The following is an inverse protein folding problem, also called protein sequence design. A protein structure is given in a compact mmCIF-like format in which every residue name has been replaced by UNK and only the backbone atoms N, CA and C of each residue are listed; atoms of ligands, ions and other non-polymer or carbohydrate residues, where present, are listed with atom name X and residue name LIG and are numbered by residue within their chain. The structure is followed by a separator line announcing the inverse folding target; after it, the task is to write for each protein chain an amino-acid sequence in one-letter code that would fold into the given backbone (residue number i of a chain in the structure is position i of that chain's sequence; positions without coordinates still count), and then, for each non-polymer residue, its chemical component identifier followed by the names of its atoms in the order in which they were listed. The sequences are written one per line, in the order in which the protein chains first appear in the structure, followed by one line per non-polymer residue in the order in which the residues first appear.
data_IF_052990752727
#
_entry.id   IF_052990752727
#
_cell.length_a   1.000
_cell.length_b   1.000
_cell.length_c   1.000
_cell.angle_alpha   90.00
_cell.angle_beta   90.00
_cell.angle_gamma   90.00
#
_symmetry.space_group_name_H-M   'P 1'
#
loop_
_entity.id
_entity.type
_entity.pdbx_description
1 polymer ?
#
# COMPACT_ATOMS: atom_id res chain seq x y z
N UNK A 1 -14.08 -41.27 -72.31
CA UNK A 1 -13.06 -41.86 -71.23
C UNK A 1 -12.22 -40.13 -70.60
N UNK A 2 -12.15 -39.88 -69.18
CA UNK A 2 -11.81 -39.14 -68.88
C UNK A 2 -11.00 -39.73 -67.22
N UNK A 3 -9.54 -39.53 -67.77
CA UNK A 3 -9.02 -40.21 -66.71
C UNK A 3 -9.13 -39.17 -65.12
N UNK A 4 -9.05 -39.73 -64.05
CA UNK A 4 -8.76 -38.83 -62.96
C UNK A 4 -8.83 -39.56 -61.72
N UNK A 5 -7.77 -41.18 -62.09
CA UNK A 5 -6.82 -40.77 -60.73
C UNK A 5 -5.90 -39.80 -59.91
N UNK A 6 -6.73 -38.91 -59.77
CA UNK A 6 -6.76 -37.92 -58.72
C UNK A 6 -6.37 -38.26 -57.17
N UNK A 7 -5.40 -38.02 -56.62
CA UNK A 7 -5.52 -38.21 -54.98
C UNK A 7 -6.50 -37.15 -54.32
N UNK A 8 -7.27 -37.43 -53.63
CA UNK A 8 -8.61 -36.63 -53.21
C UNK A 8 -8.21 -36.53 -51.89
N UNK A 9 -7.85 -35.17 -51.33
CA UNK A 9 -6.54 -34.85 -49.66
C UNK A 9 -8.09 -35.11 -49.03
N UNK A 10 -9.31 -34.77 -49.51
CA UNK A 10 -10.21 -34.92 -48.46
C UNK A 10 -10.70 -36.21 -48.21
N UNK A 11 -10.24 -37.36 -48.65
CA UNK A 11 -10.71 -38.78 -48.37
C UNK A 11 -9.76 -38.46 -47.49
N UNK A 12 -8.37 -38.54 -48.24
CA UNK A 12 -6.82 -39.30 -47.44
C UNK A 12 -7.02 -38.27 -45.86
N UNK A 13 -7.71 -36.96 -45.35
CA UNK A 13 -8.26 -36.51 -44.39
C UNK A 13 -9.30 -37.07 -43.59
N UNK A 14 -10.05 -37.64 -44.19
CA UNK A 14 -11.17 -38.03 -43.73
C UNK A 14 -11.01 -39.44 -43.51
N UNK A 15 -9.97 -40.70 -44.01
CA UNK A 15 -9.35 -41.50 -43.44
C UNK A 15 -8.47 -41.64 -42.65
N UNK A 16 -7.77 -40.28 -42.58
CA UNK A 16 -6.99 -39.86 -41.54
C UNK A 16 -7.63 -39.89 -40.18
N UNK A 17 -8.66 -38.74 -40.10
CA UNK A 17 -9.88 -38.16 -39.14
C UNK A 17 -10.22 -39.85 -38.73
N UNK A 18 -11.03 -40.65 -39.31
CA UNK A 18 -11.61 -41.62 -39.07
C UNK A 18 -10.70 -42.60 -38.50
N UNK A 19 -9.21 -42.73 -38.60
CA UNK A 19 -8.32 -43.03 -38.24
C UNK A 19 -7.82 -42.94 -37.01
N UNK A 20 -7.75 -41.92 -36.59
CA UNK A 20 -7.75 -40.80 -35.42
C UNK A 20 -8.85 -41.14 -34.43
N UNK A 21 -9.79 -41.08 -35.13
CA UNK A 21 -11.06 -40.84 -34.16
C UNK A 21 -11.65 -42.30 -33.48
N UNK A 22 -11.25 -43.19 -34.27
CA UNK A 22 -11.38 -44.96 -33.42
C UNK A 22 -10.34 -45.01 -32.92
N UNK A 23 -8.87 -44.85 -32.89
CA UNK A 23 -7.91 -44.93 -31.78
C UNK A 23 -8.50 -44.37 -30.46
N UNK A 24 -8.38 -42.53 -30.80
CA UNK A 24 -8.76 -42.21 -29.30
C UNK A 24 -10.07 -42.26 -29.22
N UNK A 25 -11.03 -42.96 -29.56
CA UNK A 25 -12.41 -43.19 -28.95
C UNK A 25 -12.34 -44.66 -27.93
N UNK A 26 -11.45 -45.66 -28.77
CA UNK A 26 -10.99 -46.65 -27.69
C UNK A 26 -9.87 -46.54 -26.58
N UNK A 27 -8.92 -45.68 -26.83
CA UNK A 27 -8.54 -45.00 -25.42
C UNK A 27 -9.03 -43.94 -24.98
N UNK A 28 -10.17 -43.32 -25.42
CA UNK A 28 -10.93 -42.41 -23.85
C UNK A 28 -11.10 -43.20 -23.28
N UNK A 29 -11.96 -44.08 -24.16
CA UNK A 29 -13.36 -45.42 -23.45
C UNK A 29 -12.94 -46.09 -22.72
N UNK A 30 -11.37 -46.71 -22.46
CA UNK A 30 -11.16 -47.30 -21.97
C UNK A 30 -10.39 -47.03 -21.08
N UNK A 31 -9.47 -45.69 -20.93
CA UNK A 31 -8.45 -45.02 -20.09
C UNK A 31 -9.55 -44.02 -19.27
N UNK A 32 -10.56 -43.21 -19.90
CA UNK A 32 -11.55 -42.00 -18.54
C UNK A 32 -12.03 -43.27 -17.48
N UNK A 33 -12.03 -44.71 -18.11
CA UNK A 33 -13.17 -45.81 -16.93
C UNK A 33 -12.02 -45.79 -15.83
N UNK A 34 -10.46 -45.75 -16.17
CA UNK A 34 -9.34 -46.49 -15.57
C UNK A 34 -8.12 -45.30 -14.69
N UNK A 35 -8.34 -45.30 -13.47
CA UNK A 35 -7.70 -44.92 -12.71
C UNK A 35 -5.82 -44.32 -13.06
N UNK A 36 -5.49 -44.91 -13.99
CA UNK A 36 -4.26 -44.88 -14.53
C UNK A 36 -4.01 -43.59 -15.36
N UNK A 37 -5.62 -43.08 -15.77
CA UNK A 37 -5.14 -41.66 -16.55
C UNK A 37 -5.59 -40.58 -15.73
N UNK A 38 -5.79 -40.84 -14.42
CA UNK A 38 -5.38 -39.68 -13.09
C UNK A 38 -4.28 -39.44 -12.81
N UNK A 39 -3.27 -40.98 -12.65
CA UNK A 39 -1.57 -40.86 -12.11
C UNK A 39 -1.48 -40.85 -13.41
N UNK A 40 -1.38 -40.94 -14.62
CA UNK A 40 -0.73 -40.36 -16.04
C UNK A 40 -0.99 -38.64 -15.93
N UNK A 41 -2.06 -38.08 -15.75
CA UNK A 41 -2.08 -37.16 -15.88
C UNK A 41 -1.16 -36.09 -14.85
N UNK A 42 -1.25 -36.82 -13.41
CA UNK A 42 -0.60 -36.09 -12.51
C UNK A 42 0.93 -36.16 -12.54
N UNK A 43 1.44 -37.32 -13.08
CA UNK A 43 2.68 -37.34 -13.28
C UNK A 43 3.33 -36.34 -14.61
N UNK A 44 2.18 -36.11 -15.49
CA UNK A 44 2.58 -35.20 -16.61
C UNK A 44 2.79 -33.64 -16.03
N UNK A 45 1.83 -33.58 -15.48
CA UNK A 45 1.34 -32.21 -14.42
C UNK A 45 3.15 -32.19 -13.55
N UNK A 46 2.93 -33.16 -12.78
CA UNK A 46 4.68 -33.24 -12.03
C UNK A 46 5.60 -33.03 -13.17
N UNK A 47 5.91 -33.55 -14.18
CA UNK A 47 7.15 -33.36 -14.89
C UNK A 47 7.01 -32.15 -15.61
N UNK A 48 6.03 -31.51 -15.62
CA UNK A 48 5.73 -30.02 -16.66
C UNK A 48 6.33 -29.15 -14.93
N UNK A 49 5.74 -29.35 -13.81
CA UNK A 49 6.27 -28.26 -12.76
C UNK A 49 7.83 -28.77 -12.78
N UNK A 50 8.54 -29.94 -12.97
CA UNK A 50 9.94 -29.93 -12.82
C UNK A 50 10.18 -29.04 -13.67
N UNK A 51 10.23 -29.63 -14.86
CA UNK A 51 10.58 -28.21 -16.12
C UNK A 51 10.22 -27.44 -15.64
N UNK A 52 9.50 -26.67 -15.27
CA UNK A 52 9.55 -25.35 -15.10
C UNK A 52 10.35 -24.34 -13.97
N UNK A 53 10.72 -25.46 -12.59
CA UNK A 53 11.32 -25.29 -11.72
C UNK A 53 12.94 -25.64 -12.21
N UNK A 54 13.28 -26.24 -12.96
CA UNK A 54 15.05 -26.56 -13.84
C UNK A 54 14.62 -25.15 -14.51
N UNK A 55 13.87 -24.33 -15.24
CA UNK A 55 13.96 -23.26 -16.04
C UNK A 55 14.11 -22.09 -15.26
N UNK A 56 13.35 -21.82 -14.30
CA UNK A 56 13.61 -20.69 -13.02
C UNK A 56 14.85 -21.22 -12.05
N UNK A 57 15.37 -21.93 -11.68
CA UNK A 57 16.47 -22.43 -11.32
C UNK A 57 17.99 -21.67 -12.25
N UNK A 58 17.60 -21.89 -13.09
CA UNK A 58 18.75 -21.81 -15.07
C UNK A 58 18.89 -20.14 -14.94
N UNK A 59 17.78 -19.81 -15.01
CA UNK A 59 17.15 -18.70 -15.20
C UNK A 59 18.18 -17.94 -14.69
N UNK A 60 17.76 -18.11 -12.91
CA UNK A 60 18.06 -17.30 -12.09
C UNK A 60 19.45 -17.39 -11.48
N UNK A 61 20.28 -18.95 -11.93
CA UNK A 61 22.02 -18.91 -12.22
C UNK A 61 22.47 -18.04 -13.06
N UNK A 62 21.82 -18.10 -14.08
CA UNK A 62 22.40 -17.11 -15.18
C UNK A 62 22.31 -15.92 -14.97
N UNK A 63 21.37 -14.96 -14.39
CA UNK A 63 21.11 -13.62 -14.05
C UNK A 63 22.16 -13.28 -13.01
N UNK A 64 22.49 -14.39 -11.98
CA UNK A 64 23.44 -14.37 -10.90
C UNK A 64 24.34 -14.17 -11.48
N UNK A 65 25.17 -14.89 -12.56
CA UNK A 65 26.54 -15.03 -13.25
C UNK A 65 26.82 -14.16 -13.86
N UNK A 66 25.34 -13.00 -14.36
CA UNK A 66 25.30 -11.59 -15.22
C UNK A 66 25.11 -10.28 -13.71
N UNK A 67 25.49 -11.01 -12.69
CA UNK A 67 25.53 -9.79 -11.84
C UNK A 67 24.19 -9.16 -11.55
N UNK A 68 22.72 -9.67 -12.66
CA UNK A 68 21.24 -9.23 -13.03
C UNK A 68 20.73 -9.32 -11.66
N UNK A 69 20.37 -8.67 -10.93
CA UNK A 69 19.45 -9.17 -9.67
C UNK A 69 18.38 -10.36 -10.38
N UNK A 70 17.68 -11.30 -9.77
CA UNK A 70 16.26 -11.70 -10.25
C UNK A 70 15.04 -11.00 -9.96
N UNK A 71 13.84 -11.41 -10.58
CA UNK A 71 12.68 -10.44 -10.34
C UNK A 71 12.02 -10.39 -8.92
N UNK A 72 12.53 -11.41 -8.19
CA UNK A 72 11.88 -11.96 -7.00
C UNK A 72 12.76 -11.51 -6.49
N UNK A 73 13.99 -11.35 -5.97
CA UNK A 73 15.08 -10.43 -5.30
C UNK A 73 14.30 -8.67 -5.72
N UNK A 74 14.19 -8.40 -6.90
CA UNK A 74 13.65 -7.22 -7.00
C UNK A 74 11.88 -6.82 -6.04
N UNK A 75 11.36 -8.12 -5.95
CA UNK A 75 10.37 -7.84 -5.71
C UNK A 75 10.63 -7.65 -3.65
N UNK A 76 11.30 -8.81 -3.35
CA UNK A 76 11.66 -7.91 -1.89
C UNK A 76 12.23 -6.93 -1.89
N UNK A 77 13.29 -6.21 -2.74
CA UNK A 77 13.44 -4.84 -2.53
C UNK A 77 12.52 -4.14 -2.43
N UNK A 78 11.57 -4.06 -3.56
CA UNK A 78 10.57 -3.44 -3.69
C UNK A 78 9.79 -3.69 -1.83
N UNK A 79 9.26 -4.38 -1.72
CA UNK A 79 8.77 -4.40 -0.28
C UNK A 79 9.24 -3.76 0.48
N UNK A 80 10.60 -3.77 0.81
CA UNK A 80 11.29 -3.31 1.93
C UNK A 80 11.35 -1.73 2.03
N UNK A 81 11.37 -0.94 0.37
CA UNK A 81 11.21 0.12 0.21
C UNK A 81 9.46 0.30 0.49
N UNK A 82 9.01 -0.06 0.44
CA UNK A 82 7.60 0.24 1.00
C UNK A 82 7.10 0.53 1.87
N UNK A 83 7.76 -0.89 2.87
CA UNK A 83 7.80 -0.69 4.36
C UNK A 83 8.67 0.36 4.64
N UNK A 84 9.77 0.82 4.45
CA UNK A 84 10.55 1.77 4.67
C UNK A 84 9.44 3.23 4.20
N UNK A 85 8.85 3.70 3.41
CA UNK A 85 8.25 4.44 2.96
C UNK A 85 7.31 4.85 3.98
N UNK A 86 6.15 4.01 4.14
CA UNK A 86 5.23 4.12 5.26
C UNK A 86 5.82 3.70 6.66
N UNK A 87 6.76 3.68 6.96
CA UNK A 87 7.24 4.31 8.32
C UNK A 87 7.82 5.61 8.75
N UNK A 88 8.75 6.07 7.40
CA UNK A 88 9.15 7.56 7.14
C UNK A 88 7.49 8.56 7.18
N UNK A 89 6.98 8.06 6.46
CA UNK A 89 4.98 8.67 6.77
C UNK A 89 4.58 8.52 7.77
N UNK A 90 4.96 7.72 8.56
CA UNK A 90 4.28 7.35 9.93
C UNK A 90 4.96 8.30 10.79
N UNK A 91 6.22 8.34 10.90
CA UNK A 91 7.30 9.63 11.58
C UNK A 91 6.87 10.89 11.06
N UNK A 92 6.44 10.89 9.95
CA UNK A 92 6.44 12.70 9.87
C UNK A 92 5.07 13.04 10.55
N UNK A 93 3.99 12.37 10.50
CA UNK A 93 2.68 12.35 11.10
C UNK A 93 3.15 12.79 12.66
N UNK A 94 3.87 12.07 13.20
CA UNK A 94 4.19 12.13 14.52
C UNK A 94 4.82 13.08 14.77
N UNK A 95 6.03 13.81 14.32
CA UNK A 95 6.74 15.06 13.68
C UNK A 95 5.70 16.11 13.88
N UNK A 96 4.66 16.20 12.99
CA UNK A 96 3.81 16.90 12.91
C UNK A 96 3.12 17.01 14.20
N UNK A 97 2.06 16.20 14.53
CA UNK A 97 1.65 16.08 15.77
C UNK A 97 1.85 16.41 17.17
N UNK A 98 3.26 16.16 17.23
CA UNK A 98 4.22 16.84 18.17
C UNK A 98 4.69 18.32 18.42
N UNK A 99 4.70 18.87 16.87
CA UNK A 99 5.45 20.48 16.87
C UNK A 99 3.77 21.23 16.95
N UNK A 100 2.53 20.28 16.61
CA UNK A 100 0.90 21.06 17.15
C UNK A 100 1.29 21.15 18.37
N UNK A 101 1.78 19.96 19.08
CA UNK A 101 1.24 19.91 20.30
C UNK A 101 1.96 21.09 21.48
N UNK A 102 3.04 20.67 20.52
CA UNK A 102 4.08 22.05 21.23
C UNK A 102 3.78 23.57 21.04
N UNK A 103 3.33 23.86 19.96
CA UNK A 103 2.88 25.63 19.81
C UNK A 103 1.53 25.51 20.49
N UNK A 104 0.85 24.80 20.22
CA UNK A 104 -0.42 24.91 21.62
C UNK A 104 -0.23 24.88 22.78
N UNK A 105 0.81 24.24 23.02
CA UNK A 105 1.12 24.71 24.85
C UNK A 105 1.38 26.04 25.44
N UNK A 106 2.27 26.56 24.04
CA UNK A 106 3.09 27.75 24.07
C UNK A 106 2.44 28.73 23.99
N UNK A 107 1.19 28.25 23.44
CA UNK A 107 -0.07 29.72 22.91
C UNK A 107 -0.41 29.37 24.42
N UNK A 108 -0.94 28.40 24.84
CA UNK A 108 -2.05 28.68 26.37
C UNK A 108 -1.16 28.90 27.48
N UNK A 109 0.63 29.48 27.25
CA UNK A 109 1.26 29.35 28.29
C UNK A 109 0.87 30.91 28.25
N UNK A 110 1.03 31.54 26.92
CA UNK A 110 0.67 32.99 26.78
C UNK A 110 -0.03 33.55 27.38
N UNK A 111 -1.24 32.50 26.53
CA UNK A 111 -2.51 33.26 26.80
C UNK A 111 -2.71 33.74 28.26
N UNK A 112 -2.43 32.35 28.91
CA UNK A 112 -2.46 32.48 30.67
C UNK A 112 -1.45 33.86 31.12
N UNK A 113 -0.52 33.94 30.33
CA UNK A 113 0.21 35.41 30.72
C UNK A 113 -0.09 36.84 30.58
N UNK A 114 -0.69 36.61 29.72
CA UNK A 114 -1.49 37.89 29.17
C UNK A 114 -2.98 38.12 29.88
N UNK A 115 -3.86 36.75 30.82
CA UNK A 115 -4.76 37.04 31.55
C UNK A 115 -4.10 37.21 32.73
N UNK A 116 -3.31 37.31 33.24
CA UNK A 116 -2.41 37.69 34.25
C UNK A 116 -2.34 39.08 34.26
N UNK A 117 -1.37 39.21 33.18
CA UNK A 117 -1.36 40.84 32.75
C UNK A 117 -2.45 41.72 33.19
N UNK A 118 -3.33 41.47 32.01
CA UNK A 118 -4.84 41.99 32.29
C UNK A 118 -5.55 41.86 33.33
N UNK A 119 -5.91 41.33 33.75
CA UNK A 119 -5.99 41.13 35.77
C UNK A 119 -4.91 42.15 36.14
N UNK A 120 -3.82 42.06 36.52
CA UNK A 120 -3.47 43.25 37.07
C UNK A 120 -3.38 44.70 36.41
N UNK A 121 -3.68 44.89 35.45
CA UNK A 121 -4.25 45.89 34.66
C UNK A 121 -4.83 46.65 35.29
N UNK A 122 -6.23 45.67 35.08
CA UNK A 122 -7.58 46.10 35.56
C UNK A 122 -7.53 46.53 37.36
N UNK A 123 -6.69 45.77 38.03
CA UNK A 123 -6.61 46.22 39.52
C UNK A 123 -5.93 47.50 39.44
N UNK A 124 -4.91 47.50 38.69
CA UNK A 124 -4.49 48.91 38.64
C UNK A 124 -5.26 49.92 38.61
N UNK A 125 -5.86 49.85 37.22
CA UNK A 125 -7.60 50.80 36.90
C UNK A 125 -8.34 51.37 38.42
N UNK A 126 -8.36 50.11 38.81
CA UNK A 126 -9.21 50.08 39.39
C UNK A 126 -8.92 51.24 40.65
N UNK A 127 -7.46 51.08 41.16
CA UNK A 127 -7.16 51.96 42.06
C UNK A 127 -6.86 53.43 42.08
N UNK A 128 -6.61 53.74 40.46
CA UNK A 128 -6.56 55.08 40.04
C UNK A 128 -8.09 55.45 40.39
N UNK A 129 -9.20 54.74 39.56
CA UNK A 129 -10.54 55.06 39.72
C UNK A 129 -10.87 55.75 41.07
N UNK A 130 -10.50 54.84 42.44
CA UNK A 130 -10.38 55.39 43.56
C UNK A 130 -10.09 56.50 43.73
N UNK A 131 -8.76 56.25 43.33
CA UNK A 131 -7.68 57.91 43.91
C UNK A 131 -8.42 59.15 42.75
N UNK A 132 -8.61 58.95 41.64
CA UNK A 132 -9.62 60.44 41.12
C UNK A 132 -10.77 60.16 41.76
N UNK A 133 -11.76 59.13 42.48
CA UNK A 133 -12.57 59.59 43.34
C UNK A 133 -12.59 60.25 44.48
N UNK A 134 -11.58 59.99 45.22
CA UNK A 134 -11.00 60.22 46.52
C UNK A 134 -10.67 61.80 46.85
N UNK A 135 -9.81 62.26 45.68
CA UNK A 135 -9.34 63.25 45.33
C UNK A 135 -10.49 64.44 44.73
N UNK A 136 -11.00 63.43 44.16
CA UNK A 136 -12.50 64.98 43.55
C UNK A 136 -13.38 64.98 45.15
N UNK A 137 -13.36 63.81 46.26
CA UNK A 137 -14.25 64.25 47.14
C UNK A 137 -13.14 65.27 48.41
N UNK A 138 -12.08 65.64 48.16
CA UNK A 138 -11.23 66.08 48.59
C UNK A 138 -11.34 67.54 48.20
N UNK A 139 -11.27 68.07 47.05
CA UNK A 139 -11.44 69.33 46.27
C UNK A 139 -12.98 69.61 46.82
N UNK A 140 -13.92 68.79 47.00
CA UNK A 140 -15.00 69.27 47.39
C UNK A 140 -15.28 69.83 48.78
N UNK A 141 -14.53 69.04 49.34
CA UNK A 141 -14.61 69.32 50.61
C UNK A 141 -13.68 70.47 51.24
N UNK A 142 -12.91 70.91 50.43
CA UNK A 142 -11.88 72.46 50.42
C UNK A 142 -12.47 73.48 49.99
N UNK A 143 -13.28 73.23 49.17
CA UNK A 143 -14.39 74.92 48.64
C UNK A 143 -15.54 75.09 49.47
N UNK A 144 -16.11 74.27 50.60
CA UNK A 144 -16.75 74.82 51.06
C UNK A 144 -16.79 74.84 52.45
N UNK A 145 -15.58 75.26 52.53
CA UNK A 145 -15.05 75.99 54.25
C UNK A 145 -14.59 77.55 53.95
N UNK A 146 -14.65 78.04 53.00
CA UNK A 146 -14.49 79.19 52.86
C UNK A 146 -15.52 80.26 52.68
#
# INVERSE_FOLDING_TARGET
MADKNGFDPFDMWKNLYQQYDSYWSGILDEKMREEQFSEWMGTTLEMNLLYKKMMDETMSRYLEQANVPSVDDLSKVSKLIINVDEKVDHLDDQLQDMNLTAVKSDIKREITKLKTEMKGLDEKLDTILKHVQSGASEAAATSGKS
#
